data_IF_448435750012
#
_entry.id   IF_448435750012
#
_cell.length_a   1.000
_cell.length_b   1.000
_cell.length_c   1.000
_cell.angle_alpha   90.00
_cell.angle_beta   90.00
_cell.angle_gamma   90.00
#
_symmetry.space_group_name_H-M   'P 1'
#
loop_
_entity.id
_entity.type
_entity.pdbx_description
1 polymer ?
#
# COMPACT_ATOMS: atom_id res chain seq x y z
N UNK A 1 -0.15 -18.99 -21.41
CA UNK A 1 -0.79 -19.09 -19.50
C UNK A 1 0.33 -18.26 -18.86
N UNK A 2 1.65 -18.59 -19.10
CA UNK A 2 2.08 -17.88 -18.36
C UNK A 2 2.70 -16.33 -18.55
N UNK A 3 2.12 -16.02 -19.63
CA UNK A 3 2.44 -14.39 -20.25
C UNK A 3 0.70 -13.81 -19.83
N UNK A 4 -0.17 -14.43 -19.76
CA UNK A 4 -1.65 -14.37 -19.43
C UNK A 4 -1.60 -14.22 -18.04
N UNK A 5 -0.99 -14.73 -16.98
CA UNK A 5 -0.73 -14.72 -15.60
C UNK A 5 0.39 -13.34 -15.31
N UNK A 6 1.07 -13.08 -15.82
CA UNK A 6 2.25 -12.50 -15.73
C UNK A 6 1.25 -10.79 -16.23
N UNK A 7 1.10 -10.45 -16.94
CA UNK A 7 -0.37 -9.72 -17.41
C UNK A 7 -1.48 -9.82 -16.79
N UNK A 8 -1.75 -10.54 -16.10
CA UNK A 8 -2.90 -9.97 -14.81
C UNK A 8 -2.49 -9.98 -13.78
N UNK A 9 -1.25 -10.49 -13.31
CA UNK A 9 -0.11 -9.78 -12.20
C UNK A 9 -0.15 -8.61 -12.24
N UNK A 10 0.57 -8.14 -13.40
CA UNK A 10 1.22 -6.57 -13.15
C UNK A 10 0.28 -6.10 -13.82
N UNK A 11 -0.86 -6.06 -14.55
CA UNK A 11 -2.22 -5.01 -15.21
C UNK A 11 -2.97 -5.33 -14.85
N UNK A 12 -3.85 -5.39 -13.43
CA UNK A 12 -5.37 -5.76 -12.99
C UNK A 12 -4.91 -4.62 -11.61
N UNK A 13 -3.27 -3.94 -11.11
CA UNK A 13 -3.60 -3.36 -9.81
C UNK A 13 -3.91 -2.05 -10.63
N UNK A 14 -5.24 -1.39 -9.99
CA UNK A 14 -6.40 -0.42 -9.65
C UNK A 14 -5.55 0.51 -7.92
N UNK A 15 -4.58 -0.72 -7.41
CA UNK A 15 -4.15 -0.18 -6.54
C UNK A 15 -2.64 0.90 -6.75
N UNK A 16 -2.34 1.59 -5.55
CA UNK A 16 -1.34 2.33 -5.32
C UNK A 16 0.17 1.97 -5.54
N UNK A 17 0.91 2.38 -6.14
CA UNK A 17 2.62 1.88 -6.06
C UNK A 17 3.12 1.14 -4.85
N UNK A 18 3.93 -0.13 -4.77
CA UNK A 18 3.49 -0.83 -3.67
C UNK A 18 2.85 -0.87 -2.60
N UNK A 19 1.13 -0.89 -3.13
CA UNK A 19 0.25 -1.38 -1.74
C UNK A 19 0.93 -2.25 -0.77
N UNK A 20 0.58 -2.23 0.27
CA UNK A 20 0.47 -3.71 1.16
C UNK A 20 -0.64 -4.18 0.67
N UNK A 21 -1.85 -3.85 0.07
CA UNK A 21 -3.04 -5.10 -0.31
C UNK A 21 -2.26 -6.02 -1.32
N UNK A 22 -1.29 -5.97 -1.63
CA UNK A 22 -0.72 -6.49 -2.61
C UNK A 22 0.77 -7.46 -2.02
N UNK A 23 1.50 -8.58 -2.34
CA UNK A 23 2.13 -9.32 -1.66
C UNK A 23 3.36 -8.28 -2.08
N UNK A 24 4.62 -8.17 -1.09
CA UNK A 24 6.10 -7.52 -0.91
C UNK A 24 6.52 -7.66 -1.85
N UNK A 25 6.97 -6.68 -2.73
CA UNK A 25 7.79 -7.11 -3.88
C UNK A 25 8.67 -7.99 -4.45
N UNK A 26 9.92 -8.00 -3.29
CA UNK A 26 10.43 -8.99 -2.98
C UNK A 26 9.70 -10.62 -3.21
N UNK A 27 8.83 -10.66 -2.81
CA UNK A 27 8.27 -11.95 -2.51
C UNK A 27 6.97 -12.33 -3.58
N UNK A 28 7.24 -11.10 -4.63
CA UNK A 28 6.10 -11.78 -5.75
C UNK A 28 7.03 -12.28 -6.69
N UNK A 29 6.78 -12.77 -7.07
CA UNK A 29 7.00 -13.57 -8.66
C UNK A 29 7.19 -12.78 -9.94
N UNK A 30 6.07 -11.68 -9.88
CA UNK A 30 5.77 -10.99 -11.07
C UNK A 30 6.29 -9.54 -10.39
N UNK A 31 6.97 -9.17 -11.31
CA UNK A 31 7.44 -7.32 -11.02
C UNK A 31 6.23 -6.73 -11.48
N UNK A 32 5.33 -6.40 -10.77
CA UNK A 32 4.26 -5.21 -11.32
C UNK A 32 5.10 -4.30 -12.56
N UNK A 33 4.12 -3.81 -12.85
CA UNK A 33 4.82 -1.98 -13.55
C UNK A 33 5.10 -1.16 -12.67
N UNK A 34 6.03 -1.14 -12.16
CA UNK A 34 6.69 0.03 -11.60
C UNK A 34 6.79 0.89 -11.76
N UNK A 35 6.25 2.18 -10.92
CA UNK A 35 6.34 3.37 -11.06
C UNK A 35 8.03 3.83 -11.60
N UNK A 36 8.04 4.84 -12.75
CA UNK A 36 9.09 5.15 -13.03
C UNK A 36 10.28 5.54 -12.21
N UNK A 37 10.39 5.79 -11.11
CA UNK A 37 10.81 6.61 -10.11
C UNK A 37 10.61 5.66 -8.91
N UNK A 38 12.16 5.65 -8.13
CA UNK A 38 12.54 4.53 -6.97
C UNK A 38 11.62 5.25 -5.92
N UNK A 39 11.35 4.83 -4.52
CA UNK A 39 10.87 5.30 -3.27
C UNK A 39 12.08 6.30 -2.84
N UNK A 40 13.25 6.30 -3.18
CA UNK A 40 13.98 7.39 -2.27
C UNK A 40 13.81 8.49 -3.39
N UNK A 41 13.82 8.99 -4.13
CA UNK A 41 13.24 9.91 -5.68
C UNK A 41 11.84 10.48 -5.05
N UNK A 42 11.40 9.64 -5.09
CA UNK A 42 9.96 10.50 -4.78
C UNK A 42 9.07 11.15 -3.33
N UNK A 43 10.29 10.32 -2.28
CA UNK A 43 10.19 10.76 -0.78
C UNK A 43 10.97 12.15 -0.60
N UNK A 44 11.83 12.53 -1.50
CA UNK A 44 12.89 13.82 -2.41
C UNK A 44 11.64 14.91 -2.59
N UNK A 45 10.58 14.67 -3.41
CA UNK A 45 9.98 15.68 -4.30
C UNK A 45 8.88 15.62 -3.54
N UNK A 46 8.65 14.80 -2.33
CA UNK A 46 6.60 14.98 -1.77
C UNK A 46 7.06 15.58 -0.88
N UNK A 47 8.51 15.74 -0.26
CA UNK A 47 9.12 16.55 1.37
C UNK A 47 9.29 17.72 0.43
N UNK A 48 9.57 18.26 -0.72
CA UNK A 48 9.94 19.54 -0.80
C UNK A 48 8.73 19.95 -1.31
N UNK A 49 7.04 18.94 -1.56
CA UNK A 49 6.20 19.64 -2.20
C UNK A 49 5.07 20.35 -1.41
N UNK A 50 5.74 19.05 0.30
CA UNK A 50 4.62 19.78 1.51
C UNK A 50 5.10 21.07 1.66
N UNK A 51 6.38 21.34 1.64
CA UNK A 51 6.63 23.03 2.05
C UNK A 51 5.76 24.03 1.51
N UNK A 52 6.16 23.62 -0.08
CA UNK A 52 5.13 25.29 -0.52
C UNK A 52 3.34 24.85 -0.83
N UNK A 53 3.07 23.48 -0.51
CA UNK A 53 1.37 23.48 -0.57
C UNK A 53 1.15 23.73 0.68
N UNK A 54 -0.23 24.55 -0.06
CA UNK A 54 -1.42 25.03 0.99
C UNK A 54 -2.38 25.14 0.89
N UNK A 55 -3.00 23.54 1.90
CA UNK A 55 -4.06 23.05 1.57
C UNK A 55 -5.22 24.00 2.32
N UNK A 56 -6.05 23.68 2.33
CA UNK A 56 -7.39 24.12 3.39
C UNK A 56 -8.19 23.19 4.32
N UNK A 57 -7.01 22.56 5.12
CA UNK A 57 -7.10 21.65 5.82
C UNK A 57 -8.06 21.80 7.37
N UNK A 58 -8.67 23.13 7.25
CA UNK A 58 -9.38 23.60 8.59
C UNK A 58 -10.48 23.27 7.66
N UNK A 59 -11.54 23.57 6.50
CA UNK A 59 -12.66 23.66 5.86
C UNK A 59 -12.33 21.95 5.60
N UNK A 60 -11.51 21.52 5.42
CA UNK A 60 -11.74 20.07 5.20
C UNK A 60 -12.08 19.04 6.66
N UNK A 61 -11.29 19.63 7.51
CA UNK A 61 -11.45 18.79 9.30
C UNK A 61 -13.26 19.27 9.98
N UNK A 62 -13.47 20.71 9.86
CA UNK A 62 -14.73 20.69 9.48
C UNK A 62 -16.37 20.08 8.60
N UNK A 63 -15.57 20.34 7.03
CA UNK A 63 -16.59 19.24 6.47
C UNK A 63 -16.65 17.66 7.11
N UNK A 64 -15.67 17.05 7.58
CA UNK A 64 -15.51 15.81 7.93
C UNK A 64 -16.42 16.16 9.17
N UNK A 65 -16.17 16.75 10.48
CA UNK A 65 -17.44 16.71 11.48
C UNK A 65 -18.36 16.84 11.47
N UNK A 66 -19.11 17.78 10.41
CA UNK A 66 -19.84 18.32 9.74
C UNK A 66 -21.23 17.31 9.32
N UNK A 67 -19.83 16.60 8.11
CA UNK A 67 -20.66 15.97 7.26
C UNK A 67 -21.14 16.71 6.41
N UNK A 68 -20.95 17.77 5.86
CA UNK A 68 -21.38 18.82 5.20
C UNK A 68 -20.49 19.06 3.80
N UNK A 69 -21.07 18.44 2.87
CA UNK A 69 -19.96 18.41 1.41
C UNK A 69 -20.93 19.24 0.56
N UNK A 70 -21.89 20.30 0.74
CA UNK A 70 -22.36 21.19 -0.44
C UNK A 70 -21.55 22.24 -0.77
N UNK A 71 -21.43 22.23 -2.58
CA UNK A 71 -20.49 23.20 -2.92
C UNK A 71 -18.88 22.69 -3.39
N UNK A 72 -18.76 21.39 -3.20
CA UNK A 72 -17.69 20.37 -3.76
C UNK A 72 -18.08 20.02 -5.20
N UNK A 73 -19.57 19.58 -5.62
CA UNK A 73 -20.51 19.00 -6.35
C UNK A 73 -20.36 19.61 -7.59
N UNK A 74 -20.43 20.75 -7.44
CA UNK A 74 -20.50 21.75 -8.86
C UNK A 74 -19.10 22.01 -9.92
N UNK A 75 -18.15 21.33 -9.66
CA UNK A 75 -16.83 21.95 -10.18
C UNK A 75 -16.29 20.71 -11.43
N UNK A 76 -17.17 19.50 -11.14
CA UNK A 76 -16.41 18.43 -11.98
C UNK A 76 -17.30 17.33 -12.35
N UNK A 77 -18.80 17.45 -13.01
CA UNK A 77 -19.62 16.21 -13.68
C UNK A 77 -18.85 16.75 -15.03
N UNK A 78 -18.13 17.53 -15.76
CA UNK A 78 -18.09 17.80 -17.34
C UNK A 78 -16.82 17.48 -17.59
N UNK A 79 -15.35 17.30 -17.24
CA UNK A 79 -14.36 17.46 -18.09
C UNK A 79 -13.41 16.21 -17.53
N UNK A 80 -13.82 14.96 -17.86
CA UNK A 80 -13.09 13.49 -17.88
C UNK A 80 -13.41 12.91 -19.20
N UNK A 81 -12.47 13.66 -20.22
CA UNK A 81 -12.76 13.46 -21.66
C UNK A 81 -11.73 14.18 -22.54
N UNK A 82 -10.50 13.61 -22.93
CA UNK A 82 -9.15 14.22 -23.54
C UNK A 82 -7.80 14.90 -22.68
N UNK A 83 -6.65 13.99 -22.91
CA UNK A 83 -5.36 14.25 -23.63
C UNK A 83 -4.54 14.81 -22.09
N UNK A 84 -3.37 13.92 -21.75
CA UNK A 84 -2.58 13.97 -22.82
C UNK A 84 -1.08 12.97 -21.94
N UNK A 85 -0.42 12.02 -22.37
CA UNK A 85 0.94 11.37 -22.39
C UNK A 85 1.44 12.15 -22.05
N UNK A 86 2.74 12.72 -21.35
CA UNK A 86 3.79 13.38 -20.99
C UNK A 86 3.84 14.41 -20.33
N UNK A 87 3.34 14.45 -18.88
CA UNK A 87 4.12 15.35 -17.84
C UNK A 87 3.54 14.94 -16.30
N UNK A 88 3.92 13.44 -16.04
CA UNK A 88 3.68 13.40 -14.10
C UNK A 88 4.35 13.75 -13.40
N UNK A 89 4.19 15.05 -13.04
CA UNK A 89 4.51 16.01 -11.87
C UNK A 89 2.85 16.21 -11.15
N UNK A 90 3.24 15.08 -10.02
CA UNK A 90 1.85 14.97 -9.21
C UNK A 90 0.64 15.99 -9.22
N UNK A 91 -0.33 16.09 -9.76
CA UNK A 91 -1.60 17.17 -10.49
C UNK A 91 -2.19 17.01 -9.13
N UNK A 92 -1.88 18.07 -8.39
CA UNK A 92 -1.90 18.01 -6.66
C UNK A 92 -3.41 17.59 -6.56
N UNK A 93 -3.24 16.05 -5.90
CA UNK A 93 -3.99 15.96 -5.32
C UNK A 93 -5.13 15.68 -4.36
N UNK A 94 -6.49 16.26 -4.95
CA UNK A 94 -7.47 17.24 -4.33
C UNK A 94 -7.95 15.90 -3.00
N UNK A 95 -8.03 16.97 -1.81
CA UNK A 95 -8.58 16.16 -0.69
C UNK A 95 -9.32 15.22 -1.02
N UNK A 96 -9.57 14.18 -0.96
CA UNK A 96 -10.68 13.31 -0.69
C UNK A 96 -12.08 13.94 -0.38
N UNK A 97 -13.02 13.61 -1.53
CA UNK A 97 -14.32 13.69 -1.29
C UNK A 97 -15.25 12.27 -0.07
N UNK A 98 -15.69 13.04 0.77
CA UNK A 98 -16.65 12.45 1.76
C UNK A 98 -15.63 11.25 2.41
N UNK A 99 -15.99 10.65 3.28
CA UNK A 99 -15.48 10.01 4.24
C UNK A 99 -14.22 8.56 3.70
N UNK A 100 -14.61 8.66 2.67
CA UNK A 100 -13.67 7.47 1.64
C UNK A 100 -11.61 8.59 1.85
N UNK A 101 -11.04 7.38 1.64
CA UNK A 101 -9.32 7.57 1.41
C UNK A 101 -8.89 8.49 2.37
N UNK A 102 -9.76 8.81 3.07
CA UNK A 102 -9.14 9.82 3.80
C UNK A 102 -8.16 10.12 5.27
N UNK A 103 -7.50 8.07 5.10
CA UNK A 103 -6.50 8.13 5.85
C UNK A 103 -5.06 7.73 5.26
N UNK A 104 -3.83 8.40 6.15
CA UNK A 104 -2.52 8.24 5.39
C UNK A 104 -2.41 6.59 4.92
N UNK A 105 -1.98 6.24 3.56
CA UNK A 105 -1.26 4.66 3.72
C UNK A 105 0.57 4.63 3.33
N UNK A 106 0.89 3.52 3.72
CA UNK A 106 2.17 3.42 3.66
C UNK A 106 2.06 2.67 2.48
N UNK A 107 3.34 2.92 1.58
CA UNK A 107 3.79 1.45 0.75
C UNK A 107 4.61 0.42 1.18
N UNK A 108 5.13 -0.66 1.01
CA UNK A 108 5.24 -1.97 1.23
C UNK A 108 7.21 -0.67 1.59
N UNK A 109 8.21 -1.57 2.36
CA UNK A 109 9.40 -0.17 2.96
C UNK A 109 10.52 -1.49 1.74
N UNK A 110 10.73 -1.26 0.56
CA UNK A 110 11.83 -1.89 -0.56
C UNK A 110 12.69 -1.15 -0.25
N UNK A 111 12.94 0.15 -0.58
CA UNK A 111 14.50 1.00 -0.46
C UNK A 111 14.77 1.45 0.92
N UNK A 112 15.19 0.94 1.57
CA UNK A 112 16.15 1.02 2.98
C UNK A 112 16.23 2.83 2.83
N UNK A 113 15.95 3.83 3.38
CA UNK A 113 16.36 5.09 3.86
C UNK A 113 17.49 5.00 4.42
N UNK A 114 18.88 5.76 3.63
CA UNK A 114 20.09 5.78 4.61
C UNK A 114 20.17 6.63 5.47
N UNK A 115 18.89 7.65 6.37
CA UNK A 115 18.83 8.22 7.32
C UNK A 115 17.57 7.74 8.06
N UNK A 116 17.78 6.35 8.04
CA UNK A 116 16.48 5.60 8.54
C UNK A 116 16.42 5.55 10.13
N UNK A 117 18.12 5.81 10.78
CA UNK A 117 18.15 6.01 12.27
C UNK A 117 18.06 7.49 12.55
N UNK A 118 18.27 8.11 12.26
CA UNK A 118 18.07 9.77 12.61
C UNK A 118 17.00 10.50 12.04
N UNK A 119 16.17 9.94 10.62
CA UNK A 119 15.47 10.80 10.35
C UNK A 119 13.69 9.82 10.30
N UNK A 120 13.63 8.64 10.96
CA UNK A 120 12.63 7.95 10.90
C UNK A 120 12.18 7.45 12.45
N UNK A 121 10.89 7.16 12.88
CA UNK A 121 10.54 6.66 13.69
C UNK A 121 9.49 5.44 13.58
N UNK A 122 9.48 4.40 14.04
CA UNK A 122 9.24 2.99 14.25
C UNK A 122 7.50 3.26 14.70
N UNK A 123 6.28 3.11 14.86
CA UNK A 123 5.28 2.78 15.09
C UNK A 123 4.74 1.08 15.70
N UNK A 124 4.61 -0.04 16.30
CA UNK A 124 4.28 -1.15 16.34
C UNK A 124 2.77 -1.45 16.32
N UNK A 125 2.28 -2.18 15.39
CA UNK A 125 1.03 -2.16 14.97
C UNK A 125 0.22 -3.49 15.30
N UNK A 126 -1.12 -3.35 16.15
CA UNK A 126 -1.81 -4.25 16.38
C UNK A 126 -2.33 -4.92 15.15
N UNK A 127 -2.59 -6.15 15.16
CA UNK A 127 -3.88 -6.93 14.25
C UNK A 127 -4.63 -6.70 14.87
N UNK A 128 -5.72 -5.88 13.73
CA UNK A 128 -6.95 -4.88 13.79
C UNK A 128 -7.33 -4.59 12.39
N UNK A 129 -8.63 -3.71 12.51
CA UNK A 129 -9.23 -2.67 11.59
C UNK A 129 -9.08 -1.62 11.38
N UNK A 130 -8.11 -0.73 10.09
CA UNK A 130 -7.92 0.25 10.15
C UNK A 130 -9.17 1.53 9.81
N UNK A 131 -9.03 2.20 11.12
CA UNK A 131 -10.57 3.06 10.26
C UNK A 131 -10.27 4.69 10.86
N UNK A 132 -11.18 5.67 9.95
CA UNK A 132 -11.08 7.06 10.37
C UNK A 132 -12.37 6.76 11.83
N UNK A 133 -11.68 7.47 13.04
CA UNK A 133 -12.57 7.78 13.58
C UNK A 133 -12.95 10.03 13.68
N UNK A 134 -14.34 9.87 14.34
CA UNK A 134 -14.44 11.11 13.68
C UNK A 134 -15.99 11.78 15.19
N UNK A 135 -15.05 12.16 15.80
CA UNK A 135 -15.71 12.71 17.10
C UNK A 135 -16.56 13.81 17.05
N UNK A 136 -17.99 13.97 16.87
CA UNK A 136 -18.89 15.00 16.67
C UNK A 136 -20.01 15.45 17.09
N UNK A 137 -20.64 16.06 17.41
CA UNK A 137 -21.69 16.65 17.97
C UNK A 137 -22.61 15.67 18.70
N UNK A 138 -21.47 15.21 19.85
CA UNK A 138 -22.11 14.39 21.28
C UNK A 138 -21.85 12.54 20.46
N UNK A 139 -21.24 12.41 19.65
CA UNK A 139 -21.01 11.01 18.94
C UNK A 139 -19.94 10.46 18.41
N UNK A 140 -19.34 9.53 18.45
CA UNK A 140 -17.85 9.02 17.96
C UNK A 140 -18.96 8.03 16.92
N UNK A 141 -18.60 8.75 15.40
CA UNK A 141 -18.20 7.63 14.77
C UNK A 141 -16.89 6.78 14.10
N UNK A 142 -16.99 5.59 13.09
CA UNK A 142 -15.65 4.93 12.94
C UNK A 142 -16.27 4.46 11.29
N UNK A 143 -15.16 4.98 10.08
CA UNK A 143 -15.38 4.38 9.17
C UNK A 143 -14.51 3.85 8.74
N UNK A 144 -14.48 3.04 7.36
CA UNK A 144 -13.29 2.19 6.64
C UNK A 144 -12.69 2.77 5.82
N UNK A 145 -11.29 2.60 5.34
CA UNK A 145 -10.74 2.98 4.05
C UNK A 145 -11.57 3.45 3.32
N UNK A 146 -12.56 2.80 3.00
CA UNK A 146 -13.88 2.89 1.62
C UNK A 146 -14.64 3.50 2.13
N UNK A 147 -15.17 4.51 3.39
CA UNK A 147 -15.60 5.31 3.58
C UNK A 147 -16.64 5.15 4.26
N UNK A 148 -17.07 3.51 4.46
CA UNK A 148 -17.96 2.71 4.84
C UNK A 148 -18.40 2.82 6.58
N UNK A 149 -19.52 3.73 7.03
CA UNK A 149 -19.30 3.70 8.61
C UNK A 149 -19.53 2.13 9.26
N UNK A 150 -18.84 1.98 10.30
CA UNK A 150 -18.71 0.86 10.70
C UNK A 150 -19.42 0.64 12.38
N UNK A 151 -19.23 2.07 12.37
CA UNK A 151 -19.76 2.03 13.81
C UNK A 151 -20.19 3.44 14.58
N UNK A 152 -21.55 3.77 15.45
CA UNK A 152 -21.53 4.95 15.89
C UNK A 152 -21.35 4.77 17.23
N UNK A 153 -21.02 5.56 18.27
CA UNK A 153 -20.98 5.19 19.45
C UNK A 153 -21.02 6.58 20.45
N UNK A 154 -21.01 6.51 21.41
CA UNK A 154 -20.66 7.52 22.32
C UNK A 154 -18.99 7.31 22.73
N UNK A 155 -18.03 8.41 22.78
CA UNK A 155 -16.81 8.45 23.49
C UNK A 155 -16.02 9.35 24.84
N UNK A 156 -15.50 9.42 25.11
CA UNK A 156 -14.69 10.73 25.67
C UNK A 156 -14.01 11.29 25.03
N UNK A 157 -13.70 11.03 23.72
CA UNK A 157 -13.14 11.74 22.89
C UNK A 157 -13.68 13.64 23.17
N UNK A 158 -13.11 14.76 22.58
CA UNK A 158 -13.42 15.95 22.22
C UNK A 158 -14.41 15.82 21.41
N UNK A 159 -15.97 16.23 21.40
CA UNK A 159 -17.07 16.22 20.50
C UNK A 159 -17.38 14.72 20.80
N UNK A 160 -17.16 13.69 21.00
CA UNK A 160 -17.76 12.61 20.97
C UNK A 160 -19.10 12.13 22.17
N UNK A 161 -19.02 13.28 23.35
CA UNK A 161 -20.05 12.71 24.38
C UNK A 161 -20.69 14.19 24.47
N UNK A 162 -22.26 14.20 24.45
CA UNK A 162 -23.40 15.18 25.09
C UNK A 162 -23.02 15.96 26.01
N UNK A 163 -22.34 14.94 26.91
CA UNK A 163 -21.97 16.03 28.35
C UNK A 163 -20.43 17.00 28.06
N UNK A 164 -20.00 17.17 27.05
CA UNK A 164 -18.94 17.60 26.49
C UNK A 164 -18.74 18.38 25.36
N UNK A 165 -20.33 18.82 25.46
CA UNK A 165 -21.18 19.77 24.77
C UNK A 165 -20.70 21.12 24.62
N UNK A 166 -19.87 21.59 25.20
CA UNK A 166 -20.18 22.75 26.23
C UNK A 166 -19.50 24.30 24.95
N UNK A 167 -19.25 23.64 23.56
CA UNK A 167 -19.10 24.52 22.06
C UNK A 167 -19.26 23.67 21.08
N UNK A 168 -20.28 24.24 20.10
CA UNK A 168 -20.70 23.39 19.16
C UNK A 168 -19.54 23.13 17.98
N UNK A 169 -18.11 23.83 17.65
CA UNK A 169 -17.36 23.69 16.90
C UNK A 169 -15.63 22.90 17.55
N UNK A 170 -16.54 21.61 18.63
CA UNK A 170 -15.30 21.10 19.11
C UNK A 170 -15.89 19.69 18.44
N UNK A 171 -14.46 19.18 17.44
CA UNK A 171 -14.72 18.14 17.12
C UNK A 171 -13.06 16.78 16.80
N UNK A 172 -13.16 16.17 16.88
CA UNK A 172 -11.30 15.08 17.05
C UNK A 172 -12.01 14.38 15.91
N UNK A 173 -10.40 14.13 14.95
CA UNK A 173 -10.13 13.37 14.13
C UNK A 173 -8.80 12.28 14.16
N UNK A 174 -9.45 11.19 14.23
CA UNK A 174 -8.09 10.52 14.77
C UNK A 174 -8.28 9.24 13.37
N UNK A 175 -6.68 8.56 13.89
CA UNK A 175 -6.81 7.72 12.56
C UNK A 175 -5.97 6.42 13.72
N UNK A 176 -6.93 5.71 13.69
CA UNK A 176 -7.02 4.75 14.42
C UNK A 176 -6.65 2.84 13.96
N UNK A 177 -6.57 1.98 14.56
CA UNK A 177 -6.51 0.81 14.77
C UNK A 177 -7.83 0.08 15.72
N UNK A 178 -8.77 -0.70 15.20
CA UNK A 178 -9.36 -1.23 15.78
C UNK A 178 -9.16 -3.19 16.18
N UNK A 179 -8.75 -3.37 17.29
CA UNK A 179 -8.61 -4.32 17.73
C UNK A 179 -9.81 -4.90 18.07
N UNK A 180 -10.76 -6.03 17.55
CA UNK A 180 -11.79 -6.48 17.84
C UNK A 180 -11.82 -7.50 19.06
N UNK A 181 -10.41 -7.98 19.66
CA UNK A 181 -10.56 -9.28 20.43
C UNK A 181 -10.41 -8.40 22.02
N UNK A 182 -9.45 -7.27 22.00
CA UNK A 182 -9.96 -6.52 23.12
C UNK A 182 -10.78 -5.01 23.01
N UNK A 183 -11.23 -5.12 22.17
CA UNK A 183 -12.43 -3.94 21.51
C UNK A 183 -11.96 -2.53 21.79
N UNK A 184 -10.66 -2.21 21.64
CA UNK A 184 -9.69 -1.00 21.83
C UNK A 184 -9.33 -0.52 20.83
N UNK A 185 -9.54 0.89 20.28
CA UNK A 185 -8.99 1.39 18.89
C UNK A 185 -7.73 1.91 19.72
N UNK A 186 -6.65 1.62 19.03
CA UNK A 186 -5.35 1.91 19.33
C UNK A 186 -5.28 2.97 18.09
N UNK A 187 -4.87 4.29 18.39
CA UNK A 187 -4.79 5.84 17.73
C UNK A 187 -3.11 5.37 17.58
N UNK A 188 -3.11 5.46 15.78
CA UNK A 188 -1.64 5.38 15.26
C UNK A 188 -1.51 7.02 15.33
N UNK A 189 -2.60 7.76 14.85
CA UNK A 189 -2.14 9.16 14.52
C UNK A 189 -3.54 9.90 14.62
N UNK A 190 -3.13 11.61 14.58
CA UNK A 190 -4.28 12.64 15.04
C UNK A 190 -4.47 13.31 13.74
N UNK A 191 -5.53 14.08 13.47
CA UNK A 191 -5.85 14.83 12.22
C UNK A 191 -6.64 16.16 12.53
N UNK A 192 -7.13 15.81 13.61
CA UNK A 192 -7.72 17.04 14.23
C UNK A 192 -7.91 16.82 16.28
N UNK A 193 -7.48 17.97 16.93
CA UNK A 193 -7.73 17.66 18.11
C UNK A 193 -8.81 18.85 18.53
N UNK A 194 -10.11 18.97 18.92
CA UNK A 194 -10.37 20.18 19.90
C UNK A 194 -11.00 21.27 18.66
N UNK A 195 -11.37 20.80 17.53
CA UNK A 195 -11.35 21.92 16.59
C UNK A 195 -10.09 21.96 15.82
N UNK A 196 -8.90 21.74 16.29
CA UNK A 196 -7.57 22.53 15.59
C UNK A 196 -6.70 21.17 14.43
N UNK A 197 -7.13 21.65 13.43
CA UNK A 197 -6.41 20.35 12.69
C UNK A 197 -4.85 20.48 12.11
N UNK A 198 -4.06 19.23 12.19
CA UNK A 198 -3.06 19.15 12.52
C UNK A 198 -2.10 18.67 11.47
N UNK A 199 -3.21 18.71 10.16
CA UNK A 199 -2.48 17.61 9.07
C UNK A 199 -1.42 18.16 8.77
N UNK A 200 -1.17 19.99 8.24
CA UNK A 200 0.30 20.60 8.56
C UNK A 200 1.49 20.01 9.19
N UNK A 201 1.13 19.20 10.40
CA UNK A 201 2.16 19.38 11.19
C UNK A 201 3.14 18.11 10.88
N UNK A 202 4.28 18.39 11.37
CA UNK A 202 5.04 17.03 11.31
C UNK A 202 4.87 15.78 12.07
N UNK A 203 5.33 14.24 11.87
CA UNK A 203 4.65 13.21 12.71
C UNK A 203 5.55 13.77 13.91
N UNK A 204 6.36 13.36 14.22
CA UNK A 204 7.19 14.20 15.16
C UNK A 204 6.59 14.58 16.52
N UNK A 205 6.17 15.84 15.87
CA UNK A 205 5.16 16.84 17.14
C UNK A 205 3.64 16.62 16.30
N UNK A 206 3.04 15.64 16.14
CA UNK A 206 1.61 15.07 15.90
C UNK A 206 2.11 14.05 16.94
N UNK A 207 2.94 13.00 17.14
CA UNK A 207 2.88 11.81 17.88
C UNK A 207 3.52 12.10 19.04
N UNK A 208 3.98 13.35 19.32
CA UNK A 208 3.99 13.68 20.87
C UNK A 208 3.05 14.51 21.56
N UNK A 209 2.56 15.34 20.28
CA UNK A 209 1.04 16.05 20.37
C UNK A 209 0.40 15.01 21.08
N UNK A 210 0.05 13.74 20.28
CA UNK A 210 -0.97 12.93 20.63
C UNK A 210 -1.18 12.48 22.15
N UNK A 211 0.60 12.31 21.95
CA UNK A 211 0.51 11.20 23.69
C UNK A 211 0.66 11.86 24.88
N UNK A 212 1.19 13.73 24.54
CA UNK A 212 0.14 14.57 25.91
C UNK A 212 -1.49 14.69 25.61
N UNK A 213 -2.21 14.94 24.52
CA UNK A 213 -3.31 14.84 24.67
C UNK A 213 -4.57 13.82 25.24
N UNK A 214 -3.88 12.66 24.72
CA UNK A 214 -4.24 11.48 25.52
C UNK A 214 -4.20 11.24 27.13
N UNK A 215 -3.28 11.70 27.62
CA UNK A 215 -2.89 11.66 29.19
C UNK A 215 -3.75 13.01 29.96
N UNK A 216 -3.72 13.86 29.39
CA UNK A 216 -5.09 14.77 29.84
C UNK A 216 -6.59 14.42 29.90
N UNK A 217 -6.81 13.46 28.83
CA UNK A 217 -8.04 12.90 28.88
C UNK A 217 -8.45 12.07 30.14
N UNK A 218 -8.73 11.77 31.49
CA UNK A 218 -9.19 10.89 32.28
C UNK A 218 -10.16 9.90 31.93
N UNK A 219 -9.75 8.48 32.13
CA UNK A 219 -10.47 7.39 31.70
C UNK A 219 -10.81 7.28 30.37
N UNK A 220 -10.18 7.59 29.32
CA UNK A 220 -10.29 7.57 27.96
C UNK A 220 -9.86 6.03 27.60
N UNK A 221 -8.54 5.62 28.19
CA UNK A 221 -8.05 4.39 28.16
C UNK A 221 -9.06 3.60 28.84
N UNK A 222 -10.11 3.63 29.59
CA UNK A 222 -11.18 2.93 30.45
C UNK A 222 -12.58 2.61 29.77
N UNK A 223 -12.87 1.82 30.04
CA UNK A 223 -14.36 1.28 29.74
C UNK A 223 -15.13 1.84 30.86
N UNK A 224 -16.51 2.64 30.25
CA UNK A 224 -17.45 2.72 30.76
C UNK A 224 -18.38 2.94 30.15
N UNK A 225 -19.83 3.76 30.51
CA UNK A 225 -21.30 3.42 29.85
C UNK A 225 -21.19 4.71 28.96
N UNK A 226 -20.25 5.93 29.49
CA UNK A 226 -20.05 6.74 28.00
C UNK A 226 -18.85 6.65 27.13
N UNK A 227 -18.04 6.18 27.55
CA UNK A 227 -16.91 5.27 26.80
C UNK A 227 -16.98 3.52 26.18
N UNK A 228 -17.69 3.11 25.88
CA UNK A 228 -17.57 1.62 25.70
C UNK A 228 -16.09 1.32 25.39
N UNK A 229 -15.58 1.55 24.49
CA UNK A 229 -14.47 1.19 23.76
C UNK A 229 -13.58 2.11 24.07
N UNK A 230 -12.37 1.66 24.78
CA UNK A 230 -10.98 2.29 25.16
C UNK A 230 -10.32 2.93 24.01
N UNK A 231 -9.73 3.67 24.06
CA UNK A 231 -8.42 4.72 22.79
C UNK A 231 -7.30 4.65 23.84
N UNK A 232 -6.10 4.42 23.12
CA UNK A 232 -4.97 3.65 23.73
C UNK A 232 -4.24 4.22 22.80
N UNK A 233 -2.99 5.42 22.72
CA UNK A 233 -2.34 5.65 21.92
C UNK A 233 -1.36 4.92 21.57
N UNK A 234 -0.78 4.50 20.26
CA UNK A 234 0.61 3.53 20.12
C UNK A 234 1.97 4.35 20.65
N UNK A 235 2.17 3.18 21.05
CA UNK A 235 4.25 3.68 21.67
C UNK A 235 4.37 4.00 20.14
N UNK A 236 5.81 4.59 19.94
CA UNK A 236 6.53 5.30 18.83
C UNK A 236 7.74 4.87 19.45
N UNK A 237 8.85 4.60 18.67
CA UNK A 237 10.18 4.46 18.68
C UNK A 237 11.30 4.69 17.58
N UNK A 238 12.62 4.97 17.93
CA UNK A 238 13.87 5.66 17.31
C UNK A 238 13.76 4.20 16.64
N UNK A 239 14.57 4.40 15.28
CA UNK A 239 14.66 3.44 14.31
C UNK A 239 15.93 2.89 14.80
N UNK A 240 17.02 3.34 15.83
CA UNK A 240 18.20 2.93 15.46
C UNK A 240 18.54 1.08 15.71
N UNK A 241 19.15 0.38 15.47
CA UNK A 241 19.76 -0.88 15.62
C UNK A 241 19.51 -1.26 16.78
N UNK A 242 19.86 -0.84 17.79
CA UNK A 242 19.60 -1.62 19.44
C UNK A 242 17.96 -1.03 19.51
N UNK A 243 17.03 -0.06 19.51
CA UNK A 243 15.73 0.09 19.84
C UNK A 243 15.21 -1.04 18.97
N UNK A 244 15.27 -1.35 17.72
CA UNK A 244 14.65 -2.37 16.70
C UNK A 244 14.46 -3.34 17.33
N UNK A 245 15.99 -4.25 17.81
CA UNK A 245 16.13 -5.24 18.63
C UNK A 245 15.22 -5.21 19.91
N UNK A 246 15.38 -3.66 21.01
CA UNK A 246 14.32 -4.03 21.92
C UNK A 246 13.04 -4.36 21.67
N UNK A 247 12.30 -3.48 20.52
CA UNK A 247 11.31 -3.75 20.20
C UNK A 247 10.53 -5.27 19.38
N UNK A 248 11.61 -5.67 19.10
CA UNK A 248 11.21 -7.13 18.46
C UNK A 248 11.08 -8.20 19.91
N UNK A 249 11.84 -7.79 20.98
CA UNK A 249 12.23 -8.87 21.94
C UNK A 249 10.87 -8.03 23.19
N UNK A 250 10.12 -7.12 22.57
CA UNK A 250 9.57 -6.45 23.98
C UNK A 250 8.26 -7.29 23.52
N UNK A 251 7.31 -7.35 24.96
CA UNK A 251 6.08 -8.24 24.71
C UNK A 251 4.66 -7.10 24.55
N UNK A 252 3.90 -6.84 23.49
CA UNK A 252 2.66 -5.96 23.67
C UNK A 252 1.67 -6.63 23.84
N UNK A 253 0.87 -5.58 24.35
CA UNK A 253 -1.18 -6.04 25.09
C UNK A 253 -1.58 -6.36 23.86
N UNK A 254 -1.21 -6.79 22.75
CA UNK A 254 -1.95 -7.21 21.37
C UNK A 254 -0.91 -8.07 20.37
N UNK A 255 -1.83 -8.97 19.92
CA UNK A 255 -1.07 -9.76 18.79
C UNK A 255 0.10 -8.27 17.89
N UNK A 256 1.33 -8.42 16.96
CA UNK A 256 1.66 -7.75 16.43
C UNK A 256 1.30 -7.63 15.12
N UNK A 257 0.81 -6.96 14.11
CA UNK A 257 0.49 -7.19 12.49
C UNK A 257 1.58 -7.41 11.99
N UNK A 258 2.21 -5.58 12.31
CA UNK A 258 3.12 -5.31 11.44
C UNK A 258 4.15 -3.81 12.28
N UNK A 259 4.73 -3.63 11.33
CA UNK A 259 5.56 -2.47 11.54
C UNK A 259 5.39 -1.15 10.94
N UNK A 260 4.98 -0.03 11.09
CA UNK A 260 5.50 1.62 10.33
C UNK A 260 6.54 1.78 10.75
N UNK A 261 6.96 2.74 9.57
CA UNK A 261 7.81 3.48 9.95
C UNK A 261 7.99 4.97 9.24
N UNK A 262 7.74 6.20 10.10
CA UNK A 262 7.28 7.27 9.67
C UNK A 262 8.30 8.36 9.55
N UNK A 263 8.86 9.21 8.53
CA UNK A 263 9.26 9.90 8.57
C UNK A 263 9.27 10.76 9.22
N UNK A 264 9.98 11.42 10.16
CA UNK A 264 9.69 12.68 11.07
C UNK A 264 8.83 13.51 10.93
N UNK A 265 9.55 14.41 9.47
CA UNK A 265 8.86 15.33 8.67
C UNK A 265 7.75 15.34 7.92
N UNK A 266 7.16 14.34 7.59
CA UNK A 266 5.84 14.14 7.14
C UNK A 266 4.79 14.70 7.72
N UNK A 267 3.78 15.81 6.26
CA UNK A 267 2.74 16.33 6.91
C UNK A 267 1.60 14.82 6.71
N UNK A 268 0.54 15.03 7.25
CA UNK A 268 -0.70 13.93 7.18
C UNK A 268 -1.20 13.92 5.96
N UNK A 269 -0.97 13.25 4.61
CA UNK A 269 -1.62 13.38 3.66
C UNK A 269 -2.35 11.91 3.07
N UNK A 270 -3.82 12.13 2.58
CA UNK A 270 -4.66 11.26 2.90
C UNK A 270 -4.28 10.80 1.59
N UNK A 271 -4.41 9.48 1.29
CA UNK A 271 -3.86 8.66 0.22
C UNK A 271 -2.83 7.88 0.57
N UNK A 272 -2.36 6.56 -0.47
CA UNK A 272 -0.81 6.55 -0.50
C UNK A 272 0.62 7.08 -0.62
N UNK A 273 1.66 6.59 0.21
CA UNK A 273 2.54 7.51 0.24
C UNK A 273 4.35 6.85 0.80
N UNK A 274 5.00 7.15 0.34
CA UNK A 274 6.38 5.95 0.26
C UNK A 274 7.25 7.09 1.54
N UNK A 275 6.76 7.98 1.95
CA UNK A 275 7.42 7.98 3.36
C UNK A 275 6.68 7.85 5.14
N UNK A 276 5.65 7.07 4.60
CA UNK A 276 5.54 5.74 5.26
C UNK A 276 5.45 4.38 4.92
N UNK A 277 6.89 3.90 5.46
CA UNK A 277 7.02 2.17 4.94
C UNK A 277 6.40 1.04 6.12
N UNK A 278 5.68 0.01 5.37
CA UNK A 278 5.44 -0.98 6.13
C UNK A 278 6.36 -2.27 5.70
N UNK A 279 6.15 -2.88 7.07
CA UNK A 279 7.20 -4.23 6.96
C UNK A 279 6.30 -5.39 7.64
N UNK A 280 6.26 -6.55 7.37
CA UNK A 280 6.23 -7.67 8.28
C UNK A 280 7.53 -7.78 9.38
N UNK A 281 7.32 -8.07 11.00
CA UNK A 281 8.08 -8.46 11.51
C UNK A 281 9.49 -8.84 11.42
N UNK A 282 9.01 -10.63 11.04
CA UNK A 282 9.65 -11.36 10.39
C UNK A 282 10.72 -10.64 8.95
N UNK A 283 10.09 -9.84 8.16
CA UNK A 283 11.32 -9.21 7.07
C UNK A 283 12.19 -8.42 7.43
N UNK A 284 12.38 -7.44 8.90
CA UNK A 284 13.07 -7.22 9.20
C UNK A 284 14.47 -6.98 9.01
N UNK A 285 14.97 -8.38 9.40
CA UNK A 285 16.28 -8.83 9.13
C UNK A 285 16.96 -9.21 8.10
N UNK A 286 15.68 -9.50 7.40
CA UNK A 286 15.88 -9.40 5.87
C UNK A 286 16.07 -8.23 4.71
N UNK A 287 15.47 -7.13 5.07
CA UNK A 287 15.35 -5.95 4.69
C UNK A 287 16.51 -5.09 5.09
N UNK A 288 16.30 -5.11 6.52
CA UNK A 288 17.30 -3.76 7.04
C UNK A 288 18.91 -4.67 7.24
N UNK A 289 18.79 -5.87 7.17
CA UNK A 289 20.24 -6.43 6.85
C UNK A 289 21.19 -6.48 8.73
N UNK A 290 19.83 -6.49 9.58
CA UNK A 290 20.21 -6.30 11.19
C UNK A 290 20.06 -7.59 11.17
N UNK A 291 21.08 -7.89 12.66
CA UNK A 291 20.81 -9.50 13.39
C UNK A 291 19.96 -9.15 14.53
N UNK A 292 18.78 -9.38 14.29
CA UNK A 292 17.83 -9.54 14.78
C UNK A 292 17.43 -10.93 16.19
N UNK A 293 17.25 -11.04 17.35
CA UNK A 293 17.24 -12.24 17.98
C UNK A 293 16.03 -12.93 17.95
N UNK A 294 15.75 -14.44 17.85
CA UNK A 294 14.94 -15.37 17.50
C UNK A 294 13.87 -15.30 18.50
N UNK A 295 12.82 -14.73 18.41
CA UNK A 295 11.29 -13.96 18.74
C UNK A 295 10.74 -14.86 18.18
N UNK A 296 9.29 -15.12 18.62
CA UNK A 296 8.03 -15.57 18.15
C UNK A 296 7.78 -14.24 17.09
N UNK A 297 8.09 -12.99 17.05
CA UNK A 297 7.78 -11.92 16.00
C UNK A 297 8.67 -12.13 14.51
N UNK A 298 10.24 -12.64 15.01
CA UNK A 298 10.84 -12.85 13.76
C UNK A 298 11.20 -14.06 13.53
N UNK A 299 9.90 -14.96 14.05
CA UNK A 299 10.11 -16.50 12.70
C UNK A 299 9.52 -16.18 11.98
N UNK A 300 10.13 -16.94 10.74
CA UNK A 300 9.21 -16.54 8.87
C UNK A 300 8.15 -17.87 9.62
N UNK A 301 6.98 -17.07 8.66
CA UNK A 301 6.02 -18.58 8.66
C UNK A 301 6.41 -19.57 7.72
N UNK A 302 5.73 -20.45 7.46
CA UNK A 302 5.86 -21.43 6.52
C UNK A 302 5.39 -21.26 5.18
N UNK A 303 4.36 -20.56 4.73
CA UNK A 303 4.27 -20.10 3.53
C UNK A 303 5.06 -18.81 2.98
N UNK A 304 5.97 -18.17 3.75
CA UNK A 304 6.63 -17.00 3.41
C UNK A 304 8.31 -17.95 2.80
N UNK A 305 8.60 -18.89 3.90
CA UNK A 305 10.03 -20.20 2.97
C UNK A 305 9.15 -20.79 1.81
N UNK A 306 8.07 -21.47 1.91
CA UNK A 306 7.48 -21.85 0.32
C UNK A 306 7.48 -20.96 -0.79
N UNK A 307 6.96 -19.42 -0.68
CA UNK A 307 6.72 -18.74 -1.41
C UNK A 307 8.08 -17.98 -2.15
N UNK A 308 9.07 -18.43 -1.08
CA UNK A 308 10.65 -17.96 -1.79
C UNK A 308 11.48 -19.12 -2.68
N UNK A 309 10.83 -20.23 -1.93
CA UNK A 309 11.27 -21.09 -2.88
C UNK A 309 10.60 -21.46 -4.41
N UNK A 310 9.58 -20.92 -4.15
CA UNK A 310 8.57 -20.92 -5.66
C UNK A 310 9.17 -20.05 -6.96
N UNK A 311 9.42 -18.55 -5.63
CA UNK A 311 10.44 -17.11 -6.73
C UNK A 311 11.53 -17.63 -6.96
N UNK A 312 12.49 -18.47 -6.56
CA UNK A 312 14.11 -18.94 -6.72
C UNK A 312 13.42 -20.27 -7.94
N UNK A 313 12.79 -20.64 -8.14
CA UNK A 313 12.47 -22.31 -8.82
C UNK A 313 12.33 -21.18 -10.43
N UNK A 314 10.85 -20.19 -9.92
CA UNK A 314 10.18 -19.25 -11.36
C UNK A 314 11.56 -18.71 -11.63
N UNK A 315 12.38 -17.97 -11.30
CA UNK A 315 13.45 -17.26 -11.20
C UNK A 315 14.65 -18.21 -12.51
N UNK A 316 14.82 -19.14 -11.99
CA UNK A 316 15.57 -20.33 -12.56
C UNK A 316 15.32 -20.66 -13.85
N UNK A 317 13.66 -20.99 -13.75
CA UNK A 317 13.45 -21.60 -15.08
C UNK A 317 13.45 -20.61 -16.07
N UNK A 318 12.97 -19.21 -15.97
CA UNK A 318 12.83 -18.05 -16.29
C UNK A 318 14.33 -17.77 -17.04
N UNK A 319 15.75 -18.06 -16.38
CA UNK A 319 16.87 -17.36 -16.49
C UNK A 319 17.29 -18.70 -17.39
N UNK A 320 17.01 -20.36 -17.30
CA UNK A 320 17.56 -21.41 -18.24
C UNK A 320 16.48 -21.25 -19.50
N UNK A 321 15.46 -20.69 -19.47
CA UNK A 321 14.52 -20.18 -20.82
C UNK A 321 15.01 -19.19 -21.62
N UNK A 322 15.39 -17.69 -21.06
CA UNK A 322 16.11 -16.48 -21.23
C UNK A 322 17.53 -17.35 -22.07
N UNK A 323 18.49 -18.30 -21.46
CA UNK A 323 19.81 -18.70 -22.14
C UNK A 323 19.55 -19.44 -23.43
N UNK A 324 18.16 -20.60 -22.94
CA UNK A 324 17.85 -21.31 -24.45
C UNK A 324 17.36 -20.54 -25.63
N UNK A 325 16.57 -19.26 -25.63
CA UNK A 325 16.23 -18.45 -26.25
C UNK A 325 17.61 -17.91 -26.88
N UNK A 326 18.71 -17.61 -26.38
CA UNK A 326 20.19 -16.76 -26.81
C UNK A 326 20.54 -17.72 -27.52
N UNK A 327 20.91 -19.16 -27.24
CA UNK A 327 21.38 -20.04 -27.84
C UNK A 327 20.73 -20.37 -29.23
N UNK A 328 19.38 -20.13 -29.18
CA UNK A 328 18.83 -20.67 -30.47
C UNK A 328 18.56 -19.33 -31.20
N UNK A 329 19.18 -18.11 -30.80
CA UNK A 329 19.30 -17.20 -31.83
C UNK A 329 20.43 -17.35 -32.47
N UNK A 330 21.47 -17.07 -31.89
CA UNK A 330 22.68 -17.54 -32.54
C UNK A 330 22.87 -18.95 -33.33
N UNK A 331 22.05 -20.11 -33.16
CA UNK A 331 22.79 -20.80 -34.48
C UNK A 331 21.25 -20.99 -35.34
N UNK A 332 20.98 -19.56 -35.31
CA UNK A 332 19.94 -19.19 -36.71
C UNK A 332 20.35 -18.12 -38.14
N UNK A 333 21.72 -17.86 -37.84
CA UNK A 333 22.15 -16.50 -38.95
C UNK A 333 22.38 -17.58 -40.29
N UNK A 334 21.98 -18.32 -41.10
CA UNK A 334 22.01 -18.04 -42.73
C UNK A 334 23.14 -19.39 -43.19
N UNK A 335 22.26 -20.06 -43.29
CA UNK A 335 22.55 -20.95 -44.84
C UNK A 335 21.33 -21.50 -45.40
N UNK A 336 21.23 -20.76 -46.77
CA UNK A 336 19.76 -20.70 -47.44
C UNK A 336 19.65 -21.86 -48.25
N UNK A 337 18.50 -23.23 -47.84
CA UNK A 337 18.60 -24.73 -48.64
C UNK A 337 17.39 -23.72 -49.58
N UNK A 338 17.87 -23.57 -50.70
CA UNK A 338 16.73 -23.52 -52.21
C UNK A 338 15.30 -24.90 -51.70
N UNK A 339 14.57 -24.72 -52.19
CA UNK A 339 13.15 -25.79 -51.98
C UNK A 339 13.30 -26.49 -53.36
N UNK A 340 13.82 -27.93 -53.01
CA UNK A 340 13.24 -29.30 -53.67
C UNK A 340 11.92 -29.72 -53.53
N UNK A 341 10.90 -28.91 -54.47
CA UNK A 341 9.66 -29.56 -54.96
C UNK A 341 10.39 -31.27 -55.41
N UNK A 342 9.95 -32.13 -54.17
CA UNK A 342 9.93 -33.17 -54.63
C UNK A 342 8.79 -33.73 -55.53
N UNK A 343 9.58 -34.07 -57.22
CA UNK A 343 8.47 -34.97 -57.90
C UNK A 343 8.56 -36.32 -57.68
N UNK A 344 6.92 -37.23 -57.19
CA UNK A 344 7.38 -38.71 -56.98
C UNK A 344 7.82 -39.54 -58.44
N UNK A 345 8.58 -40.72 -58.54
CA UNK A 345 9.40 -41.23 -59.45
C UNK A 345 8.51 -42.96 -58.61
N UNK A 346 8.75 -43.68 -59.99
CA UNK A 346 7.54 -44.36 -60.12
C UNK A 346 7.63 -46.04 -59.56
N UNK A 347 6.53 -46.70 -59.63
CA UNK A 347 6.39 -48.20 -58.82
C UNK A 347 5.93 -49.07 -60.39
N UNK A 348 6.63 -50.22 -61.08
CA UNK A 348 6.57 -50.71 -61.96
C UNK A 348 4.93 -51.94 -62.01
N UNK A 349 4.91 -51.93 -63.17
CA UNK A 349 3.98 -53.79 -63.53
C UNK A 349 2.53 -53.47 -63.73
N UNK A 350 2.17 -54.06 -65.02
CA UNK A 350 2.02 -54.82 -65.90
C UNK A 350 1.42 -54.72 -67.49
N UNK A 351 1.77 -55.15 -68.31
CA UNK A 351 1.20 -55.79 -69.21
C UNK A 351 0.36 -54.47 -70.80
N UNK A 352 0.71 -54.93 -71.49
CA UNK A 352 0.59 -55.83 -72.96
C UNK A 352 0.42 -55.03 -74.34
N UNK A 353 1.33 -55.91 -75.18
CA UNK A 353 0.86 -55.97 -76.75
C UNK A 353 0.31 -54.73 -77.36
N UNK A 354 0.79 -53.81 -78.43
CA UNK A 354 1.03 -54.31 -79.92
C UNK A 354 0.23 -53.34 -80.62
N UNK A 355 0.61 -53.03 -81.36
CA UNK A 355 0.38 -52.14 -82.35
C UNK A 355 -1.16 -51.77 -83.01
N UNK A 356 -1.30 -50.74 -83.57
CA UNK A 356 -1.60 -50.33 -84.79
C UNK A 356 -2.10 -48.84 -84.90
N UNK A 357 -1.76 -48.31 -85.98
CA UNK A 357 -2.11 -46.58 -86.12
C UNK A 357 -3.52 -46.98 -86.87
N UNK A 358 -3.51 -45.16 -87.11
CA UNK A 358 -4.09 -44.55 -88.23
C UNK A 358 -5.07 -43.56 -87.96
N UNK A 359 -4.16 -42.26 -88.58
CA UNK A 359 -4.22 -41.42 -89.58
C UNK A 359 -5.96 -41.24 -89.65
N UNK A 360 -6.53 -39.59 -88.89
CA UNK A 360 -6.00 -38.73 -90.06
C UNK A 360 -7.62 -38.56 -91.08
N UNK A 361 -8.29 -37.61 -90.58
CA UNK A 361 -9.37 -36.46 -91.94
C UNK A 361 -10.21 -35.94 -90.95
N UNK A 362 -10.53 -34.67 -90.71
CA UNK A 362 -9.91 -33.61 -91.64
C UNK A 362 -9.42 -32.23 -91.57
#
# INVERSE_FOLDING_TARGET
MEELCAALAGGVALAAPNSPAAPHPRLSAYKGRGERLGQAERRRRLLCLQRERRLDYVNHARRLAEGDWAGVESEDDGEEEEEEEEMEVDAGRRLPKRYANQLMLSEWLVDVPVDLEQEWILVVCPVGKRALVVASRGSTAAYTKSGFCVNRFPSLLPGGNRHNTTSEKVYCILDCIYNEAVQTYYILDVMCWRGHPVYDCQTDFRFFWLSSKIQEEEGLGEKSRINPYKFVGLQNFPCTSESLCEVLTTNFPFEVDGLLFYHKQTHYTPGSTPLVGWLRPYMVPDILGLAVPTTPLTAKPDYAGRQLQQIIESKKSKKLAADKAQLGTEARNGHYELEHLSTPQPANCAQSQEEAGSQMEN
#
